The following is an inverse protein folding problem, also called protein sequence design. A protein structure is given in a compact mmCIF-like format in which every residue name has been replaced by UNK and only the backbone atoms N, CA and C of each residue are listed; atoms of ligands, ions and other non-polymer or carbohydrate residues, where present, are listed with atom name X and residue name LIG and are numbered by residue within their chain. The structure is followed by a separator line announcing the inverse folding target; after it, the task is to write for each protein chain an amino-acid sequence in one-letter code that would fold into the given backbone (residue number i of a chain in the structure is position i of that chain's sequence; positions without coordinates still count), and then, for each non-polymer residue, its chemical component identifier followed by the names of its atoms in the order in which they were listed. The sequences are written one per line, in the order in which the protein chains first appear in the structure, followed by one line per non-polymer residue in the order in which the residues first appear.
data_IF_956008533100
#
_entry.id   IF_956008533100
#
_cell.length_a   1.000
_cell.length_b   1.000
_cell.length_c   1.000
_cell.angle_alpha   90.00
_cell.angle_beta   90.00
_cell.angle_gamma   90.00
#
_symmetry.space_group_name_H-M   'P 1'
#
loop_
_entity.id
_entity.type
_entity.pdbx_description
1 polymer ?
#
# COMPACT_ATOMS: atom_id res chain seq x y z
N UNK A 1 1.13 -62.70 -3.67
CA UNK A 1 1.83 -61.04 -4.36
C UNK A 1 0.48 -60.11 -3.68
N UNK A 2 0.74 -59.52 -2.84
CA UNK A 2 1.98 -58.16 -2.54
C UNK A 2 2.47 -57.63 -3.90
N UNK A 3 2.18 -56.36 -4.24
CA UNK A 3 2.50 -55.28 -3.24
C UNK A 3 1.70 -53.90 -4.06
N UNK A 4 1.45 -52.99 -3.71
CA UNK A 4 1.77 -51.71 -2.67
C UNK A 4 1.34 -50.52 -2.84
N UNK A 5 1.10 -49.33 -1.83
CA UNK A 5 0.96 -48.40 -1.99
C UNK A 5 1.45 -47.66 -3.14
N UNK A 6 1.11 -45.78 -3.12
CA UNK A 6 1.35 -44.65 -2.53
C UNK A 6 0.87 -43.29 -3.34
N UNK A 7 0.35 -42.66 -2.98
CA UNK A 7 -0.16 -41.21 -3.60
C UNK A 7 1.00 -40.31 -3.02
N UNK A 8 1.17 -38.97 -4.07
CA UNK A 8 1.65 -38.04 -3.51
C UNK A 8 1.08 -37.16 -4.88
N UNK A 9 1.36 -35.87 -4.72
CA UNK A 9 0.54 -34.60 -5.09
C UNK A 9 0.93 -33.80 -6.06
N UNK A 10 0.06 -32.89 -6.81
CA UNK A 10 -0.59 -31.53 -7.02
C UNK A 10 1.00 -30.98 -7.89
N UNK A 11 0.76 -29.95 -9.21
CA UNK A 11 1.15 -28.86 -9.50
C UNK A 11 0.39 -28.78 -10.62
N UNK A 12 -0.06 -27.10 -10.43
CA UNK A 12 -1.04 -26.19 -10.99
C UNK A 12 -0.50 -25.43 -12.14
N UNK A 13 -0.83 -25.21 -12.99
CA UNK A 13 -0.09 -24.85 -14.66
C UNK A 13 -0.50 -23.61 -14.05
N UNK A 14 0.50 -22.33 -13.93
CA UNK A 14 0.17 -20.78 -14.27
C UNK A 14 1.12 -20.54 -15.81
N UNK A 15 -0.09 -20.19 -16.60
CA UNK A 15 0.54 -19.69 -17.84
C UNK A 15 1.58 -18.11 -17.35
N UNK A 16 2.42 -18.18 -17.94
CA UNK A 16 2.91 -16.87 -18.02
C UNK A 16 3.23 -16.33 -19.62
N UNK A 17 2.55 -15.62 -20.15
CA UNK A 17 2.74 -14.84 -21.43
C UNK A 17 4.05 -13.76 -21.53
N UNK A 18 5.30 -14.12 -21.82
CA UNK A 18 6.02 -12.98 -21.98
C UNK A 18 6.90 -13.24 -23.88
N UNK A 19 6.29 -12.15 -24.37
CA UNK A 19 6.64 -12.11 -25.93
C UNK A 19 7.51 -11.19 -26.17
N UNK A 20 8.54 -12.06 -26.26
CA UNK A 20 10.04 -11.56 -26.86
C UNK A 20 9.89 -10.59 -28.54
N UNK A 21 10.31 -9.33 -27.94
CA UNK A 21 10.71 -8.56 -29.58
C UNK A 21 12.07 -8.27 -29.61
N UNK A 22 12.60 -9.01 -30.11
CA UNK A 22 14.29 -8.87 -30.88
C UNK A 22 14.14 -8.29 -31.68
N UNK A 23 14.71 -7.19 -32.18
CA UNK A 23 15.19 -6.49 -33.54
C UNK A 23 16.07 -5.64 -33.51
N UNK A 24 17.03 -6.75 -34.08
CA UNK A 24 18.34 -5.49 -34.57
C UNK A 24 18.41 -4.28 -35.76
N UNK A 25 19.00 -3.24 -35.29
CA UNK A 25 19.36 -2.00 -36.68
C UNK A 25 20.80 -1.91 -36.06
N UNK A 26 22.19 -2.29 -36.74
CA UNK A 26 23.16 -1.91 -36.77
C UNK A 26 22.96 -0.40 -38.08
N UNK A 27 23.50 0.45 -37.53
CA UNK A 27 25.21 1.22 -37.36
C UNK A 27 25.28 2.64 -37.25
N UNK A 28 26.57 2.53 -36.15
CA UNK A 28 27.57 3.02 -36.79
C UNK A 28 28.72 2.30 -35.45
N UNK A 29 29.76 1.61 -35.50
CA UNK A 29 31.25 1.87 -35.86
C UNK A 29 31.74 1.94 -34.50
N UNK A 30 31.57 0.60 -33.89
CA UNK A 30 32.94 0.02 -33.13
C UNK A 30 33.10 -1.59 -33.17
N UNK A 31 34.05 -2.44 -33.93
CA UNK A 31 34.12 -3.97 -33.83
C UNK A 31 34.75 -4.60 -32.79
N UNK A 32 34.61 -5.06 -31.74
CA UNK A 32 35.96 -5.86 -31.01
C UNK A 32 35.57 -7.38 -31.20
N UNK A 33 36.75 -7.30 -32.05
CA UNK A 33 37.41 -8.73 -32.25
C UNK A 33 37.70 -9.66 -31.12
N UNK A 34 38.02 -10.94 -30.58
CA UNK A 34 38.39 -11.28 -29.80
C UNK A 34 39.84 -11.92 -29.87
N UNK A 35 40.85 -11.23 -29.34
CA UNK A 35 42.41 -11.52 -29.08
C UNK A 35 42.17 -13.15 -28.10
N UNK A 36 42.92 -13.91 -28.59
CA UNK A 36 43.03 -14.98 -28.12
C UNK A 36 44.37 -15.14 -27.33
N UNK A 37 44.28 -14.89 -26.19
CA UNK A 37 45.76 -15.40 -25.69
C UNK A 37 45.60 -16.25 -23.93
N UNK A 38 46.90 -16.55 -24.58
CA UNK A 38 47.47 -18.11 -23.15
C UNK A 38 48.11 -17.41 -21.75
N UNK A 39 47.46 -17.83 -20.91
CA UNK A 39 48.31 -17.56 -19.61
C UNK A 39 48.81 -18.55 -18.85
N UNK A 40 49.70 -18.57 -18.68
CA UNK A 40 50.94 -19.75 -17.47
C UNK A 40 50.44 -19.25 -16.31
N UNK A 41 49.91 -20.40 -15.34
CA UNK A 41 49.14 -20.46 -14.15
C UNK A 41 50.70 -20.94 -13.53
N UNK A 42 51.19 -19.83 -12.59
CA UNK A 42 51.88 -20.14 -10.98
C UNK A 42 51.42 -21.15 -10.44
N UNK A 43 52.14 -21.93 -10.05
CA UNK A 43 51.61 -22.87 -8.55
C UNK A 43 51.43 -22.52 -7.60
N UNK A 44 50.67 -22.51 -6.68
CA UNK A 44 50.59 -22.43 -4.88
C UNK A 44 49.18 -22.39 -4.55
N UNK A 45 49.03 -23.73 -3.47
CA UNK A 45 47.55 -23.80 -3.30
C UNK A 45 46.69 -24.42 -3.89
N UNK A 46 46.62 -25.69 -3.83
CA UNK A 46 45.65 -26.85 -4.26
C UNK A 46 45.79 -27.54 -2.81
N UNK A 47 45.14 -27.80 -1.44
CA UNK A 47 45.14 -29.10 -0.92
C UNK A 47 43.83 -29.86 -1.74
N UNK A 48 44.36 -30.79 -1.13
CA UNK A 48 43.27 -32.55 -1.95
C UNK A 48 42.36 -32.81 -1.08
N UNK A 49 41.29 -33.15 -1.19
CA UNK A 49 40.14 -34.06 -0.47
C UNK A 49 39.42 -34.90 -1.61
N UNK A 50 40.19 -35.94 -2.28
CA UNK A 50 39.46 -36.91 -2.66
C UNK A 50 38.02 -37.13 -3.39
N UNK A 51 38.93 -37.90 -4.70
CA UNK A 51 38.15 -38.87 -5.70
C UNK A 51 36.96 -39.38 -5.16
N UNK A 52 35.59 -39.94 -6.19
CA UNK A 52 35.38 -41.36 -6.18
C UNK A 52 34.62 -41.01 -7.99
N UNK A 53 35.27 -42.01 -8.35
CA UNK A 53 34.55 -42.04 -9.97
C UNK A 53 33.32 -43.16 -10.13
N UNK A 54 32.70 -43.22 -11.13
CA UNK A 54 32.02 -43.78 -12.23
C UNK A 54 31.52 -43.48 -13.58
N UNK A 55 32.45 -43.85 -14.50
CA UNK A 55 32.07 -43.83 -15.78
C UNK A 55 30.63 -44.69 -16.30
N UNK A 56 29.86 -44.43 -16.38
CA UNK A 56 28.98 -45.00 -17.50
C UNK A 56 28.35 -44.30 -19.03
N UNK A 57 28.93 -44.86 -19.99
CA UNK A 57 29.20 -44.58 -21.03
C UNK A 57 27.92 -44.65 -21.89
N UNK A 58 26.88 -43.54 -22.14
CA UNK A 58 26.82 -43.77 -23.93
C UNK A 58 25.36 -43.23 -23.74
N UNK A 59 25.48 -42.34 -24.91
CA UNK A 59 24.18 -41.49 -25.94
C UNK A 59 23.29 -40.78 -25.70
N UNK A 60 23.40 -39.60 -26.42
CA UNK A 60 22.46 -38.57 -26.44
C UNK A 60 22.20 -37.62 -25.49
N UNK A 61 22.64 -36.29 -25.83
CA UNK A 61 21.63 -35.10 -24.98
C UNK A 61 22.83 -34.84 -23.58
N UNK A 62 23.06 -33.48 -23.24
CA UNK A 62 22.65 -32.47 -22.68
C UNK A 62 24.08 -31.47 -22.12
N UNK A 63 23.85 -30.64 -22.90
CA UNK A 63 25.14 -29.57 -22.42
C UNK A 63 24.49 -29.50 -21.29
N UNK A 64 25.46 -29.65 -20.19
CA UNK A 64 25.22 -29.39 -18.93
C UNK A 64 26.58 -27.74 -18.82
N UNK A 65 26.11 -26.70 -18.64
CA UNK A 65 27.28 -25.52 -18.25
C UNK A 65 27.14 -25.32 -17.05
N UNK A 66 28.01 -25.90 -16.20
CA UNK A 66 28.52 -25.77 -14.72
C UNK A 66 29.04 -24.31 -14.72
N UNK A 67 28.01 -23.34 -14.04
CA UNK A 67 28.72 -22.20 -13.47
C UNK A 67 29.38 -22.76 -11.84
N UNK A 68 30.79 -22.40 -11.97
CA UNK A 68 31.46 -22.38 -11.17
C UNK A 68 31.30 -21.15 -10.27
N UNK A 69 30.39 -20.47 -9.33
CA UNK A 69 30.53 -20.00 -8.73
C UNK A 69 31.69 -19.62 -7.66
N UNK A 70 32.67 -18.79 -8.37
CA UNK A 70 33.96 -18.86 -7.33
C UNK A 70 33.47 -17.69 -6.19
N UNK A 71 33.45 -18.24 -4.90
CA UNK A 71 33.32 -17.76 -3.81
C UNK A 71 34.54 -16.83 -3.08
N UNK A 72 34.88 -15.48 -3.90
CA UNK A 72 35.66 -14.92 -3.47
C UNK A 72 36.15 -14.89 -1.87
N UNK A 73 36.70 -15.40 -1.41
CA UNK A 73 37.20 -15.39 0.00
C UNK A 73 38.10 -13.80 0.25
N UNK A 74 36.96 -12.99 0.62
CA UNK A 74 37.50 -11.73 1.39
C UNK A 74 38.60 -12.08 3.02
N UNK A 75 39.88 -12.36 2.96
CA UNK A 75 40.38 -12.40 4.46
C UNK A 75 39.82 -10.97 5.09
N UNK A 76 39.38 -10.85 6.23
CA UNK A 76 39.66 -9.89 7.48
C UNK A 76 38.40 -10.49 8.20
N UNK A 77 38.58 -10.80 9.58
CA UNK A 77 38.06 -11.02 10.70
C UNK A 77 38.28 -9.78 11.84
N UNK A 78 37.63 -8.79 12.23
CA UNK A 78 37.74 -8.22 13.65
C UNK A 78 36.95 -7.47 13.58
N UNK A 79 36.23 -7.60 14.79
CA UNK A 79 35.38 -6.10 15.38
C UNK A 79 34.55 -5.29 15.23
N UNK A 80 33.32 -5.09 16.28
CA UNK A 80 32.43 -4.05 15.58
C UNK A 80 31.33 -4.71 15.31
N UNK A 81 29.93 -5.25 15.86
CA UNK A 81 28.79 -5.17 15.15
C UNK A 81 28.36 -3.95 15.00
N UNK A 82 28.28 -2.70 13.98
CA UNK A 82 27.81 -1.64 13.61
C UNK A 82 26.69 -2.54 12.49
N UNK A 83 25.74 -2.20 12.99
CA UNK A 83 24.12 -2.45 12.69
C UNK A 83 24.61 -1.67 10.77
N UNK A 84 24.74 -2.52 10.32
CA UNK A 84 24.63 -1.84 8.41
C UNK A 84 23.10 -1.48 8.47
N UNK A 85 22.46 -0.43 7.70
CA UNK A 85 21.52 0.05 7.66
C UNK A 85 21.40 0.11 6.52
N UNK A 86 20.80 -1.21 6.02
CA UNK A 86 20.64 -1.38 4.52
C UNK A 86 19.69 -0.04 3.97
N UNK A 87 20.29 0.74 3.21
CA UNK A 87 19.59 1.90 3.09
C UNK A 87 18.89 1.37 1.97
N UNK A 88 17.62 0.75 1.92
CA UNK A 88 16.45 0.55 1.07
C UNK A 88 16.75 1.44 -0.38
N UNK A 89 16.91 1.36 -1.40
CA UNK A 89 17.35 2.22 -2.89
C UNK A 89 15.68 2.88 -2.99
N UNK A 90 15.12 3.85 -2.80
CA UNK A 90 13.98 3.96 -2.73
C UNK A 90 13.55 4.99 -3.61
N UNK A 91 15.06 5.78 -4.64
CA UNK A 91 15.36 6.29 -6.15
C UNK A 91 15.85 5.60 -7.31
N UNK A 92 15.94 5.81 -8.15
CA UNK A 92 16.62 5.29 -9.47
C UNK A 92 16.66 6.49 -10.41
N UNK A 93 17.96 6.40 -10.57
CA UNK A 93 18.44 8.14 -11.24
C UNK A 93 18.30 7.94 -12.45
N UNK A 94 17.89 7.15 -13.05
CA UNK A 94 17.01 7.15 -14.67
C UNK A 94 15.45 7.02 -14.58
N UNK A 95 14.88 6.93 -13.40
CA UNK A 95 13.36 7.21 -13.52
C UNK A 95 13.30 8.39 -12.70
N UNK A 96 12.67 9.73 -13.14
CA UNK A 96 12.26 10.89 -13.12
C UNK A 96 11.35 10.65 -11.69
N UNK A 97 10.11 9.91 -11.97
CA UNK A 97 9.27 9.71 -10.93
C UNK A 97 9.35 9.25 -9.91
N UNK A 98 10.33 7.95 -9.93
CA UNK A 98 10.74 8.14 -8.56
C UNK A 98 11.69 8.81 -7.85
N UNK A 99 12.13 9.96 -7.97
CA UNK A 99 13.02 11.19 -7.61
C UNK A 99 11.88 12.15 -7.18
N UNK A 100 10.88 12.53 -8.03
CA UNK A 100 9.94 13.07 -7.71
C UNK A 100 8.51 12.32 -6.79
N UNK A 101 8.87 11.37 -6.32
CA UNK A 101 8.11 11.00 -5.57
C UNK A 101 8.31 9.84 -4.67
N UNK A 102 9.14 10.50 -3.51
CA UNK A 102 9.93 9.61 -2.57
C UNK A 102 8.88 9.43 -1.70
N UNK A 103 9.69 7.79 -1.39
CA UNK A 103 8.89 7.08 -0.20
C UNK A 103 8.93 7.19 1.35
N UNK A 104 8.60 7.25 1.90
CA UNK A 104 8.37 7.45 3.60
C UNK A 104 9.28 6.63 4.23
N UNK A 105 9.94 6.99 5.28
CA UNK A 105 10.97 5.94 5.42
C UNK A 105 10.80 5.29 6.85
N UNK A 106 9.36 5.09 7.54
CA UNK A 106 9.01 4.53 8.66
C UNK A 106 7.48 4.32 9.02
N UNK A 107 7.15 3.49 9.59
CA UNK A 107 7.08 2.55 11.01
C UNK A 107 6.26 1.89 10.93
N UNK A 108 5.98 0.91 11.82
CA UNK A 108 5.27 -0.38 12.02
C UNK A 108 3.90 0.24 13.33
N UNK A 109 3.46 0.48 12.91
CA UNK A 109 1.77 -0.30 13.83
C UNK A 109 0.52 0.58 13.13
N UNK A 110 -0.29 -0.90 12.94
CA UNK A 110 -1.24 -1.03 12.09
C UNK A 110 -3.00 -0.46 12.64
N UNK A 111 -2.73 0.25 13.70
CA UNK A 111 -3.84 0.25 14.41
C UNK A 111 -4.04 1.61 14.78
N UNK A 112 -2.53 2.65 14.14
CA UNK A 112 -2.48 3.95 14.22
C UNK A 112 -2.38 4.82 12.82
N UNK A 113 -3.01 5.63 12.55
CA UNK A 113 -2.59 7.00 11.58
C UNK A 113 -1.23 7.39 11.98
N UNK A 114 -0.16 6.69 11.89
CA UNK A 114 0.93 7.69 11.95
C UNK A 114 1.48 7.83 10.67
N UNK A 115 2.14 9.51 11.57
CA UNK A 115 3.33 9.74 10.10
C UNK A 115 4.35 10.77 10.77
N UNK A 116 5.32 11.40 10.17
CA UNK A 116 6.78 11.90 10.72
C UNK A 116 5.96 12.73 11.79
N UNK A 117 5.19 13.47 11.74
CA UNK A 117 5.02 14.68 12.83
C UNK A 117 4.21 14.50 13.87
N UNK A 118 3.39 13.25 13.71
CA UNK A 118 2.83 12.65 14.53
C UNK A 118 2.93 10.75 14.40
N UNK A 119 4.21 10.32 14.97
CA UNK A 119 4.83 9.04 15.07
C UNK A 119 3.64 7.87 16.27
N UNK A 120 2.85 8.31 17.13
CA UNK A 120 1.97 7.47 17.95
C UNK A 120 0.49 7.74 17.13
N UNK A 121 0.73 8.61 16.07
CA UNK A 121 -0.95 8.79 15.57
C UNK A 121 -2.02 9.94 16.34
N UNK A 122 -3.08 9.46 16.90
CA UNK A 122 -3.74 10.23 17.30
C UNK A 122 -3.62 10.04 19.09
N UNK A 123 -3.46 10.60 19.69
CA UNK A 123 -3.26 10.42 21.46
C UNK A 123 -4.22 11.63 22.41
N UNK A 124 -4.65 12.20 21.63
CA UNK A 124 -5.63 13.38 22.07
C UNK A 124 -6.51 12.48 23.00
N UNK A 125 -6.92 13.07 24.03
CA UNK A 125 -8.16 12.91 24.72
C UNK A 125 -8.20 11.28 24.63
N UNK A 126 -6.95 10.05 24.65
CA UNK A 126 -7.08 8.77 25.40
C UNK A 126 -7.05 7.57 23.49
N UNK A 127 -7.38 8.52 22.69
CA UNK A 127 -8.15 8.21 21.49
C UNK A 127 -7.50 7.11 21.29
N UNK A 128 -6.06 7.13 20.97
CA UNK A 128 -5.72 5.58 20.84
C UNK A 128 -5.60 4.15 21.52
N UNK A 129 -5.82 5.28 22.72
CA UNK A 129 -6.36 3.52 24.21
C UNK A 129 -7.64 3.31 23.83
N UNK A 130 -8.66 4.09 23.58
CA UNK A 130 -10.46 3.79 23.13
C UNK A 130 -10.39 2.82 22.01
N UNK A 131 -9.70 2.76 20.74
CA UNK A 131 -9.36 2.54 19.82
C UNK A 131 -8.64 1.36 19.61
N UNK A 132 -8.03 1.04 20.67
CA UNK A 132 -7.19 -0.16 20.21
C UNK A 132 -7.09 -1.55 19.27
N UNK A 133 -8.56 -1.77 19.67
CA UNK A 133 -9.16 -3.06 19.31
C UNK A 133 -9.53 -3.18 17.62
N UNK A 134 -9.39 -1.78 17.27
CA UNK A 134 -10.26 -1.64 15.56
C UNK A 134 -8.61 -1.02 14.82
N UNK A 135 -8.84 -1.51 13.27
CA UNK A 135 -7.38 -1.01 12.63
C UNK A 135 -8.53 0.48 12.24
N UNK A 136 -7.73 1.13 11.69
CA UNK A 136 -7.63 2.46 11.06
C UNK A 136 -9.04 3.31 10.26
N UNK A 137 -9.59 1.86 9.29
CA UNK A 137 -10.16 1.99 8.76
C UNK A 137 -11.81 1.48 9.36
N UNK A 138 -11.58 1.05 10.28
CA UNK A 138 -12.74 0.65 11.85
C UNK A 138 -13.40 2.02 12.49
N UNK A 139 -11.78 2.56 12.74
CA UNK A 139 -11.81 4.19 13.33
C UNK A 139 -12.72 5.09 12.53
N UNK A 140 -12.35 4.98 11.70
CA UNK A 140 -12.81 6.00 10.38
C UNK A 140 -14.28 5.73 10.67
N UNK A 141 -15.11 4.72 10.86
CA UNK A 141 -16.49 4.68 10.42
C UNK A 141 -16.97 4.20 11.45
N UNK A 142 -16.27 4.03 12.74
CA UNK A 142 -17.11 4.19 13.93
C UNK A 142 -17.73 5.51 14.56
N UNK A 143 -17.37 6.40 14.22
CA UNK A 143 -18.14 7.80 14.48
C UNK A 143 -19.57 7.34 14.29
N UNK A 144 -20.00 6.86 13.09
CA UNK A 144 -21.23 6.71 12.43
C UNK A 144 -21.95 5.50 13.20
N UNK A 145 -21.40 4.72 14.22
CA UNK A 145 -22.21 3.74 14.74
C UNK A 145 -22.32 4.46 16.33
N UNK A 146 -23.66 4.70 16.58
CA UNK A 146 -23.95 5.89 17.44
C UNK A 146 -24.27 4.97 18.77
N UNK A 147 -24.83 3.85 18.52
CA UNK A 147 -25.38 2.67 19.23
C UNK A 147 -24.26 1.91 19.99
N UNK A 148 -22.89 1.67 19.13
CA UNK A 148 -22.01 1.50 19.61
C UNK A 148 -22.28 -0.42 19.29
N UNK A 149 -23.01 -0.98 18.64
CA UNK A 149 -23.06 -2.28 18.10
C UNK A 149 -22.70 -2.82 17.01
N UNK A 150 -21.44 -1.91 16.30
CA UNK A 150 -20.98 -2.71 15.10
C UNK A 150 -21.80 -2.75 14.37
N UNK A 151 -23.00 -2.56 13.39
CA UNK A 151 -23.81 -2.14 12.64
C UNK A 151 -24.15 -0.34 12.74
N UNK A 152 -23.53 0.00 11.49
CA UNK A 152 -23.92 1.27 10.81
C UNK A 152 -25.07 1.82 9.98
N UNK A 153 -26.76 1.91 10.43
CA UNK A 153 -28.19 2.00 9.83
C UNK A 153 -27.55 3.21 9.40
N UNK A 154 -28.73 3.36 7.91
CA UNK A 154 -28.78 4.55 7.14
C UNK A 154 -29.26 5.36 7.99
N UNK A 155 -29.90 5.57 8.77
CA UNK A 155 -30.40 6.79 10.29
C UNK A 155 -29.02 7.50 10.37
N UNK A 156 -28.10 6.77 11.38
CA UNK A 156 -27.01 6.62 12.05
C UNK A 156 -26.10 7.25 10.99
N UNK A 157 -26.07 6.87 10.03
CA UNK A 157 -25.22 7.82 8.69
C UNK A 157 -25.92 9.20 8.58
N UNK A 158 -26.85 8.99 8.41
CA UNK A 158 -27.81 10.90 8.11
C UNK A 158 -27.42 11.54 9.70
N UNK A 159 -27.51 10.83 10.62
CA UNK A 159 -26.98 11.49 11.99
C UNK A 159 -25.55 12.13 11.82
N UNK A 160 -24.19 11.06 11.57
CA UNK A 160 -23.00 11.11 11.33
C UNK A 160 -22.98 12.65 10.73
N UNK A 161 -23.71 12.75 9.64
CA UNK A 161 -23.48 13.48 8.74
C UNK A 161 -24.07 14.83 9.38
N UNK A 162 -24.81 14.62 9.83
CA UNK A 162 -25.62 16.08 10.36
C UNK A 162 -24.82 16.19 11.45
N UNK A 163 -24.40 15.35 12.62
CA UNK A 163 -23.35 16.05 13.38
C UNK A 163 -22.08 16.33 13.27
N UNK A 164 -21.55 16.42 11.63
CA UNK A 164 -20.28 16.36 10.82
C UNK A 164 -20.83 17.95 10.46
N UNK A 165 -21.97 18.75 10.66
CA UNK A 165 -22.66 19.65 9.72
C UNK A 165 -22.69 20.04 8.25
N UNK A 166 -22.77 18.89 7.58
CA UNK A 166 -23.24 18.94 6.30
C UNK A 166 -24.95 19.26 6.46
N UNK A 167 -25.02 19.81 5.37
CA UNK A 167 -26.39 20.36 5.14
C UNK A 167 -27.25 18.79 4.81
N UNK A 168 -28.90 19.05 5.03
CA UNK A 168 -29.89 17.71 5.13
C UNK A 168 -29.26 17.15 3.35
N UNK A 169 -29.58 18.10 1.87
CA UNK A 169 -29.45 17.00 1.12
C UNK A 169 -28.35 16.18 0.84
N UNK A 170 -26.98 17.05 1.10
CA UNK A 170 -25.53 15.96 1.27
C UNK A 170 -25.81 15.29 2.11
N UNK A 171 -26.11 14.81 3.13
CA UNK A 171 -26.84 14.35 4.21
C UNK A 171 -27.45 12.63 3.65
N UNK A 172 -28.49 13.34 2.84
CA UNK A 172 -29.57 12.50 2.66
C UNK A 172 -28.61 11.74 0.99
N UNK A 173 -27.87 12.53 0.39
CA UNK A 173 -27.24 11.68 -0.76
C UNK A 173 -26.09 11.22 -0.33
N UNK A 174 -25.38 11.18 0.75
CA UNK A 174 -24.21 10.54 1.36
C UNK A 174 -24.97 9.10 2.23
N UNK A 175 -25.85 8.89 2.41
CA UNK A 175 -26.70 7.88 2.96
C UNK A 175 -26.81 7.02 1.50
N UNK A 176 -27.93 7.05 0.61
CA UNK A 176 -27.45 6.93 -0.63
C UNK A 176 -26.44 6.07 -1.21
N UNK A 177 -25.25 6.71 -1.51
CA UNK A 177 -24.14 6.32 -1.83
C UNK A 177 -23.69 5.69 -0.81
N UNK A 178 -22.95 5.64 0.14
CA UNK A 178 -22.51 4.69 1.35
C UNK A 178 -23.31 3.53 1.79
N UNK A 179 -25.05 3.42 1.56
CA UNK A 179 -25.76 2.00 1.48
C UNK A 179 -25.78 1.38 0.91
N UNK A 180 -25.67 1.64 -0.61
CA UNK A 180 -26.29 1.66 -1.73
C UNK A 180 -24.87 0.49 -2.58
N UNK A 181 -23.31 0.92 -1.45
CA UNK A 181 -22.36 1.06 -1.44
C UNK A 181 -21.62 -0.61 -0.57
N UNK A 182 -21.58 -0.32 0.61
CA UNK A 182 -21.18 -0.80 1.40
C UNK A 182 -22.44 -2.02 2.31
N UNK A 183 -23.48 -2.13 2.05
CA UNK A 183 -24.19 -3.02 2.54
C UNK A 183 -24.07 -4.35 2.41
N UNK A 184 -24.20 -4.78 1.40
CA UNK A 184 -24.10 -5.97 0.61
C UNK A 184 -22.61 -5.97 0.85
N UNK A 185 -21.26 -5.46 0.47
CA UNK A 185 -20.12 -5.73 0.66
C UNK A 185 -19.69 -6.62 1.90
N UNK A 186 -20.55 -5.58 3.20
CA UNK A 186 -20.17 -5.89 4.32
C UNK A 186 -21.49 -7.29 4.77
N UNK A 187 -22.00 -7.73 4.11
CA UNK A 187 -22.86 -8.76 4.58
C UNK A 187 -22.25 -9.75 4.54
N UNK A 188 -22.56 -10.85 5.78
CA UNK A 188 -22.18 -12.08 6.39
C UNK A 188 -21.95 -13.29 5.51
N UNK A 189 -23.37 -12.61 4.67
CA UNK A 189 -24.31 -14.22 4.13
C UNK A 189 -24.48 -13.65 2.46
N UNK A 190 -24.97 -14.30 1.56
CA UNK A 190 -25.37 -14.31 0.37
C UNK A 190 -26.84 -13.74 -0.07
N UNK A 191 -27.51 -13.58 0.67
CA UNK A 191 -28.78 -12.76 1.09
C UNK A 191 -28.74 -11.35 1.54
N UNK A 192 -28.59 -10.28 0.44
CA UNK A 192 -28.85 -8.96 1.08
C UNK A 192 -29.71 -8.29 2.46
N UNK A 193 -28.94 -7.32 2.95
CA UNK A 193 -29.43 -7.05 4.15
C UNK A 193 -30.50 -6.38 3.79
N UNK A 194 -32.19 -5.99 3.70
CA UNK A 194 -33.10 -5.33 3.37
C UNK A 194 -33.19 -4.27 4.04
N UNK A 195 -32.46 -4.12 5.45
CA UNK A 195 -31.87 -2.71 6.10
C UNK A 195 -30.83 -1.79 5.59
N UNK A 196 -30.31 -2.25 4.33
CA UNK A 196 -29.14 -1.72 4.41
C UNK A 196 -28.00 -1.62 5.32
N UNK A 197 -27.97 -2.06 6.50
CA UNK A 197 -26.72 -2.21 7.14
C UNK A 197 -25.29 -2.72 6.84
N UNK A 198 -24.29 -2.07 7.45
CA UNK A 198 -23.26 -1.46 6.86
C UNK A 198 -22.36 -2.73 8.56
N UNK A 199 -21.75 -3.70 8.24
CA UNK A 199 -21.20 -4.42 9.48
C UNK A 199 -19.62 -3.40 9.35
N UNK A 200 -19.28 -3.16 10.67
CA UNK A 200 -17.91 -2.34 11.12
C UNK A 200 -16.95 -3.72 10.85
N UNK A 201 -16.86 -4.65 11.44
CA UNK A 201 -16.03 -5.94 11.32
C UNK A 201 -15.61 -6.50 10.03
N UNK A 202 -16.40 -6.56 9.25
CA UNK A 202 -16.67 -6.62 7.25
C UNK A 202 -15.95 -5.07 6.25
N UNK A 203 -15.72 -4.19 7.14
CA UNK A 203 -16.08 -2.96 6.61
C UNK A 203 -14.66 -2.70 5.20
N UNK A 204 -14.06 -3.67 6.07
CA UNK A 204 -11.89 -3.59 5.13
C UNK A 204 -12.50 -4.39 3.78
N UNK A 205 -13.72 -4.83 3.19
CA UNK A 205 -14.07 -5.48 2.49
C UNK A 205 -14.58 -4.19 1.45
N UNK A 206 -15.09 -3.30 1.87
CA UNK A 206 -15.21 -1.97 0.89
C UNK A 206 -14.27 -1.42 0.21
N UNK A 207 -13.10 -1.77 0.88
CA UNK A 207 -12.14 -1.21 -0.08
C UNK A 207 -12.05 -1.09 -1.53
N UNK A 208 -11.99 -0.12 -2.41
CA UNK A 208 -11.83 -0.27 -3.79
C UNK A 208 -10.46 0.11 -4.54
N UNK A 209 -10.58 0.23 -5.62
CA UNK A 209 -8.96 -0.34 -6.02
C UNK A 209 -8.36 1.29 -6.93
N UNK A 210 -9.14 2.47 -7.01
CA UNK A 210 -9.18 3.96 -7.44
C UNK A 210 -9.12 4.57 -5.82
N UNK A 211 -8.90 4.02 -4.96
CA UNK A 211 -8.64 5.09 -3.75
C UNK A 211 -7.29 5.40 -3.41
N UNK A 212 -6.55 5.98 -2.56
CA UNK A 212 -5.89 6.77 -1.96
C UNK A 212 -4.53 5.43 -1.92
N UNK A 213 -5.12 4.26 -1.47
CA UNK A 213 -4.36 3.12 -0.81
C UNK A 213 -3.75 3.45 0.27
N UNK A 214 -4.12 4.53 0.83
CA UNK A 214 -3.95 4.41 2.03
C UNK A 214 -3.89 3.50 3.57
N UNK A 215 -5.02 3.10 3.07
CA UNK A 215 -5.68 1.77 3.72
C UNK A 215 -5.21 0.57 2.91
N UNK A 216 -4.73 -0.77 3.58
CA UNK A 216 -3.89 -1.50 3.13
C UNK A 216 -5.71 -2.43 3.09
N UNK A 217 -5.75 -3.96 2.22
CA UNK A 217 -6.96 -4.85 2.19
C UNK A 217 -7.93 -5.68 3.64
N UNK A 218 -6.74 -5.03 4.45
CA UNK A 218 -7.12 -5.14 6.14
C UNK A 218 -8.00 -4.14 6.88
N UNK A 219 -7.68 -3.40 5.77
CA UNK A 219 -8.54 -2.08 6.41
C UNK A 219 -7.34 -0.97 7.71
N UNK A 220 -5.63 -1.54 7.65
CA UNK A 220 -4.88 -0.73 8.28
C UNK A 220 -4.23 0.52 7.25
N UNK A 221 -4.18 1.22 8.25
CA UNK A 221 -2.94 2.57 7.91
C UNK A 221 -1.57 2.38 7.58
N UNK A 222 -1.61 2.55 5.79
CA UNK A 222 0.02 2.77 5.40
C UNK A 222 0.22 3.64 5.25
N UNK A 223 1.12 4.37 6.31
CA UNK A 223 1.92 6.01 6.53
C UNK A 223 2.46 6.24 5.41
N UNK A 224 3.30 5.33 4.78
CA UNK A 224 3.93 5.64 3.48
C UNK A 224 2.75 6.16 2.06
N UNK A 225 1.82 5.21 1.92
CA UNK A 225 0.73 5.76 1.03
C UNK A 225 0.03 7.00 1.17
N UNK A 226 -0.14 7.28 2.87
CA UNK A 226 -0.51 8.52 3.11
C UNK A 226 0.80 10.20 2.67
N UNK A 227 1.66 9.92 3.03
CA UNK A 227 2.54 10.77 2.63
C UNK A 227 2.75 10.33 1.76
N UNK A 228 3.51 9.56 0.58
CA UNK A 228 3.32 9.78 -0.72
C UNK A 228 2.30 10.51 -1.80
N UNK A 229 0.84 10.66 -0.72
CA UNK A 229 -0.22 11.62 -2.00
C UNK A 229 0.26 12.63 -1.37
N UNK A 230 0.79 13.28 -0.43
CA UNK A 230 1.00 14.62 -0.42
C UNK A 230 2.54 15.44 -1.26
N UNK A 231 3.24 14.31 -1.02
CA UNK A 231 4.15 14.46 -2.05
C UNK A 231 4.39 14.57 -3.51
N UNK A 232 3.63 13.39 -3.62
CA UNK A 232 3.01 13.82 -5.31
C UNK A 232 2.12 14.64 -5.66
N UNK A 233 0.99 15.32 -5.00
CA UNK A 233 0.14 16.32 -5.40
C UNK A 233 -0.17 17.16 -4.67
N UNK A 234 0.36 17.14 -3.66
CA UNK A 234 0.52 18.51 -2.54
C UNK A 234 1.74 19.64 -2.79
N UNK A 235 1.23 20.21 -1.94
CA UNK A 235 2.75 20.97 -1.38
C UNK A 235 3.28 21.48 -0.41
N UNK A 236 4.49 21.81 -0.01
CA UNK A 236 4.66 21.66 1.17
C UNK A 236 5.11 23.77 1.15
N UNK A 237 4.35 24.15 2.51
CA UNK A 237 3.81 25.44 3.03
C UNK A 237 5.31 25.89 2.96
N UNK A 238 5.72 27.31 3.29
CA UNK A 238 6.86 28.29 3.87
C UNK A 238 7.28 27.62 5.19
N UNK A 239 6.20 26.88 6.25
CA UNK A 239 6.20 26.53 7.18
C UNK A 239 6.79 24.80 7.64
N UNK A 240 6.90 24.20 6.12
CA UNK A 240 7.63 23.10 6.34
C UNK A 240 6.15 22.03 5.94
N UNK A 241 5.24 22.55 6.02
CA UNK A 241 3.86 21.76 6.60
C UNK A 241 3.77 21.06 5.21
N UNK A 242 3.11 20.05 5.24
CA UNK A 242 2.19 19.46 3.74
C UNK A 242 0.77 19.62 3.75
N UNK A 243 0.67 20.06 2.65
CA UNK A 243 -1.08 20.06 2.73
C UNK A 243 -1.72 20.54 0.92
N UNK A 244 -2.45 20.32 0.59
CA UNK A 244 -3.47 19.91 -0.21
C UNK A 244 -4.62 20.81 -0.72
N UNK A 245 -4.57 21.65 -1.66
CA UNK A 245 -5.59 22.15 -2.11
C UNK A 245 -6.92 21.58 -2.74
N UNK A 246 -8.22 22.30 -3.02
CA UNK A 246 -9.16 21.22 -3.50
C UNK A 246 -8.73 20.93 -4.97
N UNK A 247 -8.15 21.33 -5.86
CA UNK A 247 -8.06 21.22 -6.80
C UNK A 247 -6.68 20.40 -7.22
N UNK A 248 -5.77 20.18 -6.52
CA UNK A 248 -4.77 18.91 -5.91
C UNK A 248 -5.28 17.70 -6.07
N UNK A 249 -6.37 17.94 -5.08
CA UNK A 249 -7.06 16.67 -4.36
C UNK A 249 -7.88 15.84 -5.22
N UNK A 250 -8.54 17.01 -6.43
CA UNK A 250 -9.20 16.27 -7.59
C UNK A 250 -7.87 15.24 -8.88
N UNK A 251 -6.94 15.87 -8.71
CA UNK A 251 -5.46 15.47 -9.69
C UNK A 251 -5.22 14.28 -8.89
N UNK A 252 -5.15 14.11 -7.69
CA UNK A 252 -4.78 12.77 -7.10
C UNK A 252 -5.99 11.70 -7.19
N UNK A 253 -7.37 11.93 -7.54
CA UNK A 253 -7.97 11.00 -7.30
C UNK A 253 -7.81 10.79 -8.67
N UNK A 254 -7.78 11.61 -9.99
CA UNK A 254 -7.73 11.75 -11.07
C UNK A 254 -6.81 10.28 -11.57
N UNK A 255 -5.45 10.63 -10.67
CA UNK A 255 -4.43 9.99 -10.89
C UNK A 255 -3.86 8.46 -10.11
N UNK A 256 -4.83 8.49 -9.32
CA UNK A 256 -5.07 6.54 -8.35
C UNK A 256 -6.13 6.09 -9.31
N UNK A 257 -6.66 6.21 -10.32
CA UNK A 257 -7.95 5.56 -11.11
C UNK A 257 -7.14 4.29 -11.59
N UNK A 258 -7.92 3.40 -11.50
CA UNK A 258 -8.29 1.71 -12.09
C UNK A 258 -8.85 1.15 -13.25
N UNK A 259 -7.95 1.16 -14.14
CA UNK A 259 -8.71 0.26 -15.52
C UNK A 259 -10.41 -0.29 -14.53
N UNK A 260 -11.26 -0.25 -15.37
CA UNK A 260 -12.47 -0.91 -14.96
C UNK A 260 -13.06 -0.47 -13.78
N UNK A 261 -12.25 0.40 -12.53
CA UNK A 261 -13.24 0.66 -11.36
C UNK A 261 -14.05 1.68 -11.36
N UNK A 262 -15.09 1.92 -12.37
CA UNK A 262 -15.67 2.92 -12.28
C UNK A 262 -16.54 3.17 -10.74
N UNK A 263 -16.98 2.52 -9.86
CA UNK A 263 -17.17 2.40 -8.54
C UNK A 263 -15.92 3.30 -7.79
N UNK A 264 -15.15 2.92 -7.97
CA UNK A 264 -13.92 3.65 -7.21
C UNK A 264 -13.58 4.55 -7.54
N UNK A 265 -13.92 5.06 -8.79
CA UNK A 265 -13.34 6.12 -9.28
C UNK A 265 -14.49 7.72 -8.59
N UNK A 266 -15.58 6.97 -8.55
CA UNK A 266 -16.98 7.82 -8.24
C UNK A 266 -17.06 7.88 -6.63
N UNK A 267 -16.20 6.55 -6.32
CA UNK A 267 -15.89 6.74 -4.61
C UNK A 267 -15.08 7.78 -4.16
N UNK A 268 -13.63 7.85 -4.35
CA UNK A 268 -12.40 8.51 -4.23
C UNK A 268 -13.33 10.10 -4.95
N UNK A 269 -14.14 10.38 -5.71
CA UNK A 269 -14.20 11.89 -5.97
C UNK A 269 -15.46 11.96 -4.81
N UNK A 270 -16.21 11.25 -4.27
CA UNK A 270 -17.34 11.40 -3.30
C UNK A 270 -16.19 11.78 -1.58
N UNK A 271 -15.11 11.04 -1.73
CA UNK A 271 -14.60 10.86 -0.60
C UNK A 271 -13.91 12.13 -0.25
N UNK A 272 -13.07 12.42 -1.55
CA UNK A 272 -12.31 13.91 -1.71
C UNK A 272 -13.26 14.88 -1.25
N UNK A 273 -14.09 14.74 -2.17
CA UNK A 273 -15.15 16.52 -2.03
C UNK A 273 -15.55 16.59 -0.37
N UNK A 274 -16.11 15.46 -0.22
CA UNK A 274 -16.52 15.31 1.36
C UNK A 274 -15.26 16.13 2.15
N UNK A 275 -14.12 15.63 2.41
CA UNK A 275 -13.17 15.72 3.09
C UNK A 275 -13.02 17.09 2.92
N UNK A 276 -12.40 17.57 1.61
CA UNK A 276 -13.14 19.12 1.37
C UNK A 276 -13.87 20.13 2.00
N UNK A 277 -14.72 19.73 2.07
CA UNK A 277 -16.53 20.13 2.70
C UNK A 277 -15.94 20.40 4.10
N UNK A 278 -15.61 19.08 4.69
CA UNK A 278 -15.68 18.76 5.90
C UNK A 278 -14.33 19.92 7.17
N UNK A 279 -12.91 19.69 6.61
CA UNK A 279 -12.27 20.61 6.48
C UNK A 279 -12.45 22.07 6.65
N UNK A 280 -12.98 22.94 5.28
CA UNK A 280 -13.54 23.82 4.92
C UNK A 280 -11.98 24.70 5.31
N UNK A 281 -11.26 24.53 4.76
CA UNK A 281 -9.66 25.16 5.15
C UNK A 281 -10.22 26.82 4.93
N UNK A 282 -9.45 27.82 5.56
CA UNK A 282 -10.02 28.95 5.40
C UNK A 282 -8.86 29.94 4.26
N UNK A 283 -7.68 29.18 4.43
CA UNK A 283 -6.40 29.30 3.09
C UNK A 283 -6.80 28.57 1.43
N UNK A 284 -7.96 27.88 1.84
CA UNK A 284 -7.70 26.59 0.66
C UNK A 284 -7.27 25.56 0.93
N UNK A 285 -6.49 25.19 1.93
CA UNK A 285 -5.25 24.17 2.06
C UNK A 285 -5.82 23.23 3.02
N UNK A 286 -6.14 21.99 2.63
CA UNK A 286 -6.20 20.78 3.76
C UNK A 286 -4.53 20.30 4.22
N UNK A 287 -4.65 20.83 5.15
CA UNK A 287 -3.48 20.29 6.21
C UNK A 287 -3.80 18.56 5.73
N UNK A 288 -2.05 18.45 5.58
CA UNK A 288 -1.76 16.78 6.39
C UNK A 288 -2.11 15.93 6.96
N UNK A 289 -2.37 16.40 8.51
CA UNK A 289 -2.64 16.42 9.44
C UNK A 289 -4.08 16.08 10.13
N UNK A 290 -4.90 17.30 9.13
CA UNK A 290 -5.86 17.41 9.16
C UNK A 290 -6.80 16.24 8.64
N UNK A 291 -6.27 15.98 7.43
CA UNK A 291 -6.74 14.94 6.70
C UNK A 291 -6.22 13.62 7.23
N UNK A 292 -5.53 13.66 8.16
CA UNK A 292 -4.75 12.02 8.68
C UNK A 292 -6.06 12.30 9.67
N UNK A 293 -6.23 12.99 10.23
CA UNK A 293 -7.11 12.49 11.56
C UNK A 293 -8.93 12.59 10.52
N UNK A 294 -8.89 12.55 9.68
CA UNK A 294 -10.05 12.09 8.61
C UNK A 294 -10.31 10.94 8.50
N UNK A 295 -8.69 10.51 8.26
CA UNK A 295 -8.67 8.83 7.98
C UNK A 295 -8.58 7.96 9.20
N UNK A 296 -8.01 8.45 10.32
CA UNK A 296 -8.54 7.68 11.65
C UNK A 296 -9.69 7.74 12.44
N UNK A 297 -10.32 9.50 11.79
CA UNK A 297 -11.91 9.37 12.24
C UNK A 297 -11.74 10.38 13.25
N UNK A 298 -10.52 10.63 13.71
CA UNK A 298 -10.30 11.47 15.68
C UNK A 298 -11.33 12.90 14.64
N UNK A 299 -10.76 13.42 13.57
CA UNK A 299 -11.44 14.44 13.13
C UNK A 299 -12.86 15.03 12.95
N UNK A 300 -13.50 13.24 12.80
CA UNK A 300 -15.04 14.16 12.94
C UNK A 300 -15.41 14.19 14.99
N UNK A 301 -14.83 13.50 15.45
CA UNK A 301 -15.02 13.97 17.31
C UNK A 301 -14.52 15.62 17.14
N UNK A 302 -13.43 15.80 16.87
CA UNK A 302 -13.02 17.13 16.95
C UNK A 302 -14.02 18.48 16.39
N UNK A 303 -14.85 18.22 14.72
CA UNK A 303 -15.80 18.75 14.65
C UNK A 303 -17.17 19.14 15.19
N UNK A 304 -17.49 17.55 15.67
CA UNK A 304 -18.84 17.58 16.08
C UNK A 304 -18.61 18.14 17.90
N UNK A 305 -17.47 18.32 18.34
CA UNK A 305 -17.84 18.46 19.92
C UNK A 305 -17.27 20.42 19.92
N UNK A 306 -17.12 20.93 18.40
CA UNK A 306 -17.29 22.34 18.85
C UNK A 306 -18.68 22.92 18.50
N UNK A 307 -18.69 23.71 19.33
CA UNK A 307 -19.99 24.34 19.75
C UNK A 307 -20.78 25.24 18.45
N UNK A 308 -21.68 25.39 18.16
CA UNK A 308 -22.42 26.06 16.54
C UNK A 308 -22.49 27.59 16.98
N UNK A 309 -20.99 28.04 16.13
CA UNK A 309 -20.97 29.78 16.10
C UNK A 309 -22.99 30.03 15.41
N UNK A 310 -23.62 30.51 16.27
CA UNK A 310 -24.84 31.10 15.97
C UNK A 310 -24.57 32.13 14.92
#
# INVERSE_FOLDING_TARGET
MLFGSKLAPSASVSYVIASSYVTRIVEDGYIYEPQRGTWELSSSCFSTHKFASSILKNRRTTKITFFAVMESKDPDTQSGCEKRKYSIVTTVACVPVTKQRPPAKSRHNVREAVTEQKPDGTTENDYAREHKQQTVLQQHVDFFDINKDGIITPLETYTGFRKLRFNILISLFSVFIIHSGFAYVTCRGWIPDPLFRIRIENIHRGKHGSDSNTYDPEGRFRPQMFEDMFTKYGTQGADGEWGMTFQQSLQLVYGQRCLFDVYGVMGGLFEWISTYLLLWPSDGVMKMEDVRGVYDGSYFYKVSSQKQRN
#
